data_IF_453815584643
#
_entry.id   IF_453815584643
#
_cell.length_a   1.000
_cell.length_b   1.000
_cell.length_c   1.000
_cell.angle_alpha   90.00
_cell.angle_beta   90.00
_cell.angle_gamma   90.00
#
_symmetry.space_group_name_H-M   'P 1'
#
loop_
_entity.id
_entity.type
_entity.pdbx_description
1 polymer ?
#
# COMPACT_ATOMS: atom_id res chain seq x y z
N UNK A 1 -6.27 14.57 2.78
CA UNK A 1 -4.87 13.80 2.00
C UNK A 1 -4.91 13.06 0.54
N UNK A 2 -5.82 12.55 0.18
CA UNK A 2 -6.13 11.76 -0.35
C UNK A 2 -5.84 12.65 -2.17
N UNK A 3 -7.12 13.35 -1.66
CA UNK A 3 -7.19 14.56 -3.31
C UNK A 3 -5.95 15.30 -2.95
N UNK A 4 -5.36 15.73 -1.69
CA UNK A 4 -4.03 16.08 -2.41
C UNK A 4 -3.35 15.77 -3.01
N UNK A 5 -2.82 14.41 -2.61
CA UNK A 5 -1.94 13.47 -3.53
C UNK A 5 -2.67 13.57 -5.44
N UNK A 6 -3.66 13.50 -5.54
CA UNK A 6 -4.70 13.49 -6.79
C UNK A 6 -3.85 14.55 -7.36
N UNK A 7 -4.48 15.75 -6.70
CA UNK A 7 -4.01 17.15 -7.67
C UNK A 7 -2.60 17.37 -7.83
N UNK A 8 -1.59 16.99 -6.32
CA UNK A 8 -0.10 17.26 -7.19
C UNK A 8 0.83 16.13 -7.94
N UNK A 9 -0.13 14.89 -8.32
CA UNK A 9 0.12 14.23 -9.72
C UNK A 9 -0.45 14.88 -10.71
N UNK A 10 -1.54 15.48 -11.08
CA UNK A 10 -1.87 16.08 -11.89
C UNK A 10 -0.75 17.29 -12.81
N UNK A 11 -0.79 18.06 -11.11
CA UNK A 11 -0.11 19.28 -11.43
C UNK A 11 1.08 19.02 -11.76
N UNK A 12 2.09 17.56 -11.54
CA UNK A 12 3.59 17.49 -11.66
C UNK A 12 3.56 17.19 -13.09
N UNK A 13 2.27 16.56 -13.66
CA UNK A 13 2.40 15.40 -15.06
C UNK A 13 1.66 17.15 -16.05
N UNK A 14 1.07 18.24 -15.58
CA UNK A 14 0.91 19.36 -16.36
C UNK A 14 2.26 19.84 -16.57
N UNK A 15 3.19 19.89 -15.49
CA UNK A 15 4.22 20.67 -15.55
C UNK A 15 5.64 19.70 -16.53
N UNK A 16 5.39 18.76 -16.33
CA UNK A 16 6.04 17.50 -17.43
C UNK A 16 5.54 17.72 -18.77
N UNK A 17 4.25 18.38 -18.86
CA UNK A 17 3.80 18.26 -20.48
C UNK A 17 4.02 19.43 -21.12
N UNK A 18 4.64 20.87 -20.09
CA UNK A 18 4.86 21.95 -20.49
C UNK A 18 6.34 22.25 -20.90
N UNK A 19 6.82 21.09 -20.16
CA UNK A 19 8.61 21.20 -20.17
C UNK A 19 8.78 20.46 -21.45
N UNK A 20 8.02 19.78 -21.94
CA UNK A 20 8.60 18.83 -23.45
C UNK A 20 8.10 19.94 -24.65
N UNK A 21 6.71 20.89 -24.46
CA UNK A 21 6.39 21.36 -25.33
C UNK A 21 7.58 22.77 -25.81
N UNK A 22 7.68 23.08 -24.59
CA UNK A 22 9.09 24.35 -24.57
C UNK A 22 10.64 23.97 -24.92
N UNK A 23 10.52 22.95 -24.61
CA UNK A 23 12.21 22.31 -24.45
C UNK A 23 12.58 22.41 -23.54
N UNK A 24 12.32 22.91 -22.66
CA UNK A 24 12.71 23.33 -21.02
C UNK A 24 12.70 22.96 -20.20
N UNK A 25 13.75 21.57 -19.53
CA UNK A 25 13.64 20.30 -19.27
C UNK A 25 13.89 20.78 -17.51
N UNK A 26 13.96 21.63 -16.86
CA UNK A 26 14.83 22.03 -15.54
C UNK A 26 14.47 21.84 -14.58
N UNK A 27 13.01 21.90 -14.38
CA UNK A 27 12.13 21.41 -13.81
C UNK A 27 11.65 20.17 -13.36
N UNK A 28 11.83 19.46 -14.55
CA UNK A 28 11.66 18.06 -14.85
C UNK A 28 11.91 17.37 -13.67
N UNK A 29 13.24 17.25 -12.84
CA UNK A 29 13.43 16.54 -12.39
C UNK A 29 12.52 16.32 -10.69
N UNK A 30 11.98 17.96 -10.59
CA UNK A 30 11.11 18.09 -9.30
C UNK A 30 10.15 17.46 -9.62
N UNK A 31 9.35 17.73 -10.80
CA UNK A 31 8.01 17.24 -11.33
C UNK A 31 8.25 15.96 -10.97
N UNK A 32 9.19 14.92 -11.68
CA UNK A 32 9.27 13.60 -11.80
C UNK A 32 9.57 12.77 -10.25
N UNK A 33 9.96 13.27 -9.38
CA UNK A 33 9.66 13.26 -8.21
C UNK A 33 8.44 13.39 -7.18
N UNK A 34 7.62 14.15 -7.71
CA UNK A 34 6.08 14.40 -7.49
C UNK A 34 5.29 13.63 -8.10
N UNK A 35 5.63 13.18 -8.93
CA UNK A 35 4.25 11.55 -9.90
C UNK A 35 4.70 10.84 -9.12
N UNK A 36 6.05 10.26 -8.36
CA UNK A 36 6.33 9.42 -7.65
C UNK A 36 5.77 9.10 -6.35
N UNK A 37 6.01 10.55 -5.31
CA UNK A 37 5.19 10.65 -4.24
C UNK A 37 4.10 11.00 -4.00
N UNK A 38 3.27 11.24 -5.14
CA UNK A 38 2.24 11.56 -5.48
C UNK A 38 1.47 10.75 -5.67
N UNK A 39 2.10 10.45 -6.94
CA UNK A 39 1.55 8.83 -7.68
C UNK A 39 0.79 7.78 -6.22
N UNK A 40 2.50 7.39 -5.57
CA UNK A 40 2.26 6.35 -5.03
C UNK A 40 1.10 6.87 -3.83
N UNK A 41 1.28 8.40 -3.50
CA UNK A 41 0.28 8.46 -2.28
C UNK A 41 -1.32 8.04 -2.42
N UNK A 42 -1.58 8.38 -3.86
CA UNK A 42 -3.12 8.02 -4.83
C UNK A 42 -3.51 6.94 -4.57
N UNK A 43 -2.61 5.90 -4.32
CA UNK A 43 -2.40 4.48 -5.30
C UNK A 43 -2.75 3.74 -3.57
N UNK A 44 -1.85 4.17 -2.50
CA UNK A 44 -1.72 3.27 -1.57
C UNK A 44 -3.16 3.74 -0.58
N UNK A 45 -3.87 4.90 -0.48
CA UNK A 45 -4.93 5.41 -0.53
C UNK A 45 -6.22 4.83 -1.04
N UNK A 46 -5.84 4.59 -2.14
CA UNK A 46 -7.19 4.09 -2.99
C UNK A 46 -7.22 2.53 -2.42
N UNK A 47 -6.12 1.74 -2.27
CA UNK A 47 -5.88 0.43 -2.02
C UNK A 47 -6.70 0.03 -0.53
N UNK A 48 -6.25 1.60 0.72
CA UNK A 48 -6.41 1.07 1.79
C UNK A 48 -7.75 1.49 2.04
N UNK A 49 -8.70 2.26 1.41
CA UNK A 49 -10.27 2.30 1.59
C UNK A 49 -10.79 1.15 0.69
N UNK A 50 -10.23 1.05 -0.41
CA UNK A 50 -10.83 -0.08 -0.75
C UNK A 50 -10.74 -1.04 0.04
N UNK A 51 -9.65 -1.64 1.19
CA UNK A 51 -9.47 -3.43 1.62
C UNK A 51 -10.49 -3.08 3.32
N UNK A 52 -11.16 -1.89 2.90
CA UNK A 52 -12.27 -2.04 4.48
C UNK A 52 -13.39 -2.15 3.98
N UNK A 53 -14.42 -2.61 5.06
CA UNK A 53 -15.86 -3.00 5.00
C UNK A 53 -16.53 -3.16 6.51
N UNK A 54 -17.19 -2.22 7.13
CA UNK A 54 -18.18 -2.75 8.33
C UNK A 54 -18.28 -3.69 8.44
N UNK A 55 -18.61 -4.61 7.55
CA UNK A 55 -19.04 -6.08 7.15
C UNK A 55 -17.78 -7.35 7.10
N UNK A 56 -15.86 -6.44 7.20
CA UNK A 56 -14.69 -6.90 7.57
C UNK A 56 -14.47 -8.08 8.28
N UNK A 57 -13.14 -8.27 8.67
CA UNK A 57 -13.24 -8.76 9.84
C UNK A 57 -12.88 -10.45 9.71
N UNK A 58 -13.11 -10.83 8.97
CA UNK A 58 -12.76 -12.56 8.85
C UNK A 58 -11.50 -12.90 7.86
N UNK A 59 -10.93 -14.11 7.79
CA UNK A 59 -9.83 -14.68 7.15
C UNK A 59 -9.54 -14.48 5.93
N UNK A 60 -8.80 -14.13 5.12
CA UNK A 60 -8.62 -14.44 3.66
C UNK A 60 -8.78 -15.84 3.24
N UNK A 61 -10.32 -16.19 2.04
CA UNK A 61 -9.93 -17.49 1.51
C UNK A 61 -9.48 -18.10 0.29
N UNK A 62 -9.36 -19.15 -0.38
CA UNK A 62 -8.93 -19.60 -1.19
C UNK A 62 -7.27 -19.36 -1.58
N UNK A 63 -7.22 -18.90 -2.89
CA UNK A 63 -5.64 -18.82 -3.67
C UNK A 63 -5.10 -18.09 -2.64
N UNK A 64 -5.34 -16.88 -2.26
CA UNK A 64 -4.40 -15.92 -1.03
C UNK A 64 -4.35 -16.70 0.41
N UNK A 65 -5.22 -16.70 0.97
CA UNK A 65 -5.17 -17.73 2.29
C UNK A 65 -3.99 -19.17 2.12
N UNK A 66 -4.14 -19.74 0.85
CA UNK A 66 -3.14 -21.01 0.41
C UNK A 66 -1.78 -20.23 0.43
N UNK A 67 -1.52 -19.32 -0.23
CA UNK A 67 -0.45 -18.40 -0.65
C UNK A 67 0.16 -18.04 0.65
N UNK A 68 -0.56 -17.38 1.28
CA UNK A 68 -0.02 -16.77 2.93
C UNK A 68 0.26 -17.97 3.96
N UNK A 69 -0.61 -19.32 3.88
CA UNK A 69 0.02 -20.04 4.44
C UNK A 69 1.44 -20.81 4.13
N UNK A 70 1.67 -21.19 2.80
CA UNK A 70 2.67 -21.43 2.04
C UNK A 70 4.28 -20.50 2.65
N UNK A 71 3.83 -19.32 2.20
CA UNK A 71 5.15 -18.35 2.66
C UNK A 71 5.31 -18.04 3.80
N UNK A 72 4.29 -18.24 4.83
CA UNK A 72 4.43 -17.18 6.59
C UNK A 72 4.28 -18.29 7.00
N UNK A 73 3.70 -19.83 6.96
CA UNK A 73 3.43 -20.63 7.26
C UNK A 73 1.98 -20.85 8.14
N UNK A 74 1.30 -19.61 8.33
CA UNK A 74 -0.14 -19.51 8.83
C UNK A 74 -0.48 -18.47 8.49
N UNK A 75 -1.85 -17.92 8.72
CA UNK A 75 -2.34 -16.47 8.93
C UNK A 75 -1.87 -16.07 10.55
N UNK A 76 -1.81 -16.16 11.00
CA UNK A 76 -1.44 -15.71 12.39
C UNK A 76 -0.07 -15.56 12.47
N UNK A 77 0.81 -15.96 12.10
CA UNK A 77 2.53 -15.85 11.57
C UNK A 77 2.37 -14.88 10.71
N UNK A 78 2.15 -14.90 9.96
CA UNK A 78 1.83 -13.42 8.69
C UNK A 78 1.52 -12.42 9.43
N UNK A 79 0.11 -12.22 10.17
CA UNK A 79 -0.71 -11.21 10.68
C UNK A 79 0.55 -10.55 11.88
N UNK A 80 0.96 -11.56 12.47
CA UNK A 80 1.91 -10.95 13.56
C UNK A 80 3.30 -10.21 12.73
N UNK A 81 3.79 -10.95 12.24
CA UNK A 81 4.83 -10.06 11.05
C UNK A 81 4.14 -8.97 10.40
N UNK A 82 2.95 -8.63 10.24
CA UNK A 82 2.71 -7.45 9.66
C UNK A 82 2.08 -6.67 10.61
N UNK A 83 1.53 -6.63 12.11
CA UNK A 83 1.64 -6.16 13.22
C UNK A 83 2.67 -5.21 13.40
N UNK A 84 4.67 -6.43 13.36
CA UNK A 84 5.65 -5.96 13.48
C UNK A 84 6.03 -4.70 12.34
N UNK A 85 5.97 -5.56 11.60
CA UNK A 85 6.18 -4.12 10.34
C UNK A 85 5.43 -2.86 10.28
N UNK A 86 4.14 -2.54 10.86
CA UNK A 86 2.66 -1.80 10.72
C UNK A 86 3.39 -0.92 12.24
N UNK A 87 3.19 -1.46 13.39
CA UNK A 87 4.80 -0.77 14.36
C UNK A 87 5.41 0.05 14.24
N UNK A 88 5.95 -0.14 13.28
CA UNK A 88 8.07 0.13 12.66
C UNK A 88 7.89 0.87 11.59
N UNK A 89 6.63 1.38 10.96
CA UNK A 89 7.08 2.35 9.53
C UNK A 89 6.65 3.60 9.67
N UNK A 90 7.27 4.06 8.88
CA UNK A 90 7.15 5.85 9.06
C UNK A 90 5.82 6.07 8.67
N UNK A 91 5.28 5.23 7.27
CA UNK A 91 4.19 5.19 6.48
C UNK A 91 3.31 4.33 6.49
N UNK A 92 3.93 3.47 5.68
CA UNK A 92 2.98 2.47 5.40
C UNK A 92 3.25 0.52 5.87
N UNK A 93 2.64 -0.05 6.47
CA UNK A 93 2.90 -1.89 6.05
C UNK A 93 1.70 -1.92 5.03
N UNK A 94 2.57 -3.13 3.86
CA UNK A 94 1.88 -3.55 3.01
C UNK A 94 2.34 -5.10 2.93
N UNK A 95 1.57 -5.75 2.78
CA UNK A 95 1.40 -7.10 2.11
C UNK A 95 1.47 -6.62 0.35
N UNK A 96 2.98 -7.62 -0.13
CA UNK A 96 2.77 -7.42 -1.47
C UNK A 96 2.81 -9.16 -2.38
N UNK A 97 2.68 -9.18 -3.39
CA UNK A 97 3.62 -9.89 -4.19
C UNK A 97 4.29 -9.67 -4.95
N UNK A 98 5.71 -10.34 -4.29
CA UNK A 98 6.79 -10.41 -5.46
C UNK A 98 7.09 -11.16 -6.42
N UNK A 99 6.72 -10.45 -7.51
CA UNK A 99 6.72 -11.31 -8.80
C UNK A 99 8.17 -11.76 -9.34
N UNK A 100 9.07 -11.31 -8.78
CA UNK A 100 10.30 -11.73 -8.91
C UNK A 100 10.75 -12.77 -8.47
N UNK A 101 10.33 -13.50 -7.08
CA UNK A 101 10.63 -14.37 -6.26
C UNK A 101 9.29 -15.21 -6.68
N UNK A 102 7.87 -14.91 -6.77
CA UNK A 102 7.00 -15.76 -6.56
C UNK A 102 6.53 -15.58 -4.84
N UNK A 103 6.25 -14.83 -4.55
CA UNK A 103 6.25 -15.13 -3.18
C UNK A 103 5.39 -13.77 -2.47
N UNK A 104 4.57 -13.96 -1.45
CA UNK A 104 4.43 -12.86 -0.44
C UNK A 104 5.08 -12.20 0.08
N UNK A 105 4.99 -11.10 0.57
CA UNK A 105 6.19 -10.59 1.83
C UNK A 105 5.27 -9.39 2.27
N UNK A 106 5.74 -8.84 3.22
CA UNK A 106 5.43 -7.72 4.31
C UNK A 106 6.34 -7.11 3.87
N UNK A 107 6.24 -5.59 3.64
CA UNK A 107 7.32 -4.54 3.30
C UNK A 107 6.73 -3.42 4.24
N UNK A 108 7.64 -2.93 5.14
CA UNK A 108 7.96 -1.25 5.38
C UNK A 108 8.05 0.05 4.29
N UNK A 109 7.25 0.88 4.55
CA UNK A 109 6.97 1.94 3.43
C UNK A 109 7.08 3.16 4.28
N UNK A 110 8.00 3.55 3.97
CA UNK A 110 8.63 5.12 5.22
C UNK A 110 7.80 6.30 4.63
N UNK A 111 7.48 6.88 3.66
CA UNK A 111 7.18 7.28 2.97
C UNK A 111 5.81 6.68 1.80
N UNK A 112 5.56 7.44 0.72
CA UNK A 112 4.73 6.76 -0.13
C UNK A 112 5.30 6.14 -1.35
N UNK A 113 6.53 6.18 -1.52
CA UNK A 113 7.75 6.09 -2.86
C UNK A 113 8.98 5.68 -1.43
N UNK A 114 9.36 5.28 -0.74
CA UNK A 114 10.13 5.03 -0.11
C UNK A 114 9.97 3.62 0.68
N UNK A 115 10.55 2.64 0.28
CA UNK A 115 11.05 1.35 0.83
C UNK A 115 9.94 0.26 0.12
N UNK A 116 9.31 0.45 -1.19
CA UNK A 116 9.05 -0.60 -1.94
C UNK A 116 10.19 -1.22 -2.62
N UNK A 117 9.48 -2.63 -2.71
CA UNK A 117 10.52 -3.78 -3.20
C UNK A 117 10.10 -3.44 -4.67
N UNK A 118 10.97 -3.35 -5.45
CA UNK A 118 11.00 -3.27 -7.08
C UNK A 118 10.35 -4.87 -7.54
N UNK A 119 9.10 -4.44 -8.45
CA UNK A 119 8.99 -5.38 -9.12
C UNK A 119 7.46 -5.86 -8.35
N UNK A 120 6.89 -5.82 -7.18
CA UNK A 120 5.94 -6.13 -6.10
C UNK A 120 5.15 -5.23 -6.65
N UNK A 121 3.89 -6.13 -6.19
CA UNK A 121 2.54 -5.59 -6.53
C UNK A 121 1.82 -5.65 -4.87
N UNK A 122 1.50 -3.87 -4.65
CA UNK A 122 0.54 -4.26 -3.12
C UNK A 122 -0.97 -5.05 -3.34
N UNK A 123 -0.95 -5.93 -2.44
CA UNK A 123 -2.36 -6.17 -2.21
C UNK A 123 -2.90 -5.76 -1.11
N UNK A 124 -2.51 -5.59 0.20
CA UNK A 124 -2.87 -4.95 1.55
C UNK A 124 -2.49 -3.98 1.44
N UNK A 125 -2.82 -2.67 1.67
CA UNK A 125 -2.15 -1.88 2.57
C UNK A 125 -2.55 -1.01 3.98
N UNK A 126 -2.07 -0.78 4.75
CA UNK A 126 -2.18 -0.15 6.22
C UNK A 126 -1.59 1.20 6.54
N UNK A 127 -2.32 2.22 6.05
CA UNK A 127 -1.60 3.67 6.40
C UNK A 127 -1.35 3.75 8.02
N UNK A 128 0.02 3.79 8.47
CA UNK A 128 -0.03 4.27 9.99
C UNK A 128 1.20 5.97 10.11
N UNK A 129 0.67 6.85 9.26
CA UNK A 129 0.66 8.22 8.96
C UNK A 129 0.05 8.35 10.46
N UNK A 130 0.51 9.07 11.20
CA UNK A 130 -0.64 9.78 12.66
C UNK A 130 -1.79 9.95 11.86
N UNK A 131 -1.94 10.99 11.07
CA UNK A 131 -3.42 11.28 10.15
C UNK A 131 -4.56 10.30 10.23
N UNK A 132 -3.99 9.25 9.97
CA UNK A 132 -5.10 7.84 9.70
C UNK A 132 -5.32 7.13 11.29
N UNK A 133 -4.81 7.34 12.32
CA UNK A 133 -5.45 6.77 13.62
C UNK A 133 -5.39 7.87 14.95
N UNK A 134 -4.58 8.50 14.91
CA UNK A 134 -4.48 10.13 16.40
C UNK A 134 -5.68 10.48 16.36
N UNK A 135 -6.80 10.87 15.51
CA UNK A 135 -7.81 11.54 15.89
C UNK A 135 -8.67 10.60 16.74
N UNK A 136 -8.67 9.24 16.49
CA UNK A 136 -9.68 8.13 17.08
C UNK A 136 -8.50 7.47 18.79
N UNK A 137 -7.43 7.17 18.29
CA UNK A 137 -6.89 6.37 19.00
C UNK A 137 -5.38 6.79 19.67
N UNK A 138 -5.21 8.32 19.26
CA UNK A 138 -4.03 9.16 19.88
C UNK A 138 -2.91 8.38 19.66
N UNK A 139 -2.01 8.12 20.96
CA UNK A 139 -0.86 7.57 20.25
C UNK A 139 -0.59 6.26 20.60
N UNK A 140 -1.79 4.92 20.32
CA UNK A 140 -1.86 4.30 20.72
C UNK A 140 -2.17 3.08 19.47
N UNK A 141 -1.20 3.64 18.80
CA UNK A 141 -1.17 2.69 17.40
C UNK A 141 -1.02 1.09 17.33
N UNK A 142 -0.60 0.67 18.13
CA UNK A 142 -0.38 -0.64 18.14
C UNK A 142 -2.04 -1.32 18.31
N UNK A 143 -2.73 -1.00 18.84
CA UNK A 143 -4.16 -0.69 19.09
C UNK A 143 -4.95 -0.81 18.27
N UNK A 144 -5.12 0.63 16.93
CA UNK A 144 -5.57 0.90 15.60
C UNK A 144 -4.97 -0.35 14.41
N UNK A 145 -3.93 -0.84 14.89
CA UNK A 145 -2.94 -1.59 13.38
C UNK A 145 -3.81 -2.86 14.65
N UNK A 146 -3.82 -3.33 15.39
CA UNK A 146 -4.92 -4.40 15.67
C UNK A 146 -6.67 -4.66 15.37
N UNK A 147 -6.82 -3.05 15.03
CA UNK A 147 -8.17 -3.08 15.06
C UNK A 147 -7.98 -2.62 13.39
N UNK A 148 -7.41 -2.67 12.94
CA UNK A 148 -7.70 -2.55 11.46
C UNK A 148 -7.80 -4.12 11.17
N UNK A 149 -7.55 -5.18 11.72
CA UNK A 149 -8.00 -6.75 10.95
C UNK A 149 -9.19 -6.93 11.28
N UNK A 150 -10.38 -5.68 12.27
CA UNK A 150 -11.72 -6.45 12.45
C UNK A 150 -12.54 -5.77 11.32
N UNK A 151 -11.85 -4.98 10.53
CA UNK A 151 -12.45 -4.30 9.23
C UNK A 151 -12.26 -4.73 7.67
N UNK A 152 -11.11 -5.28 7.63
CA UNK A 152 -9.98 -5.77 6.81
C UNK A 152 -11.33 -6.47 5.86
N UNK A 153 -11.87 -5.88 4.84
CA UNK A 153 -12.72 -6.82 3.36
C UNK A 153 -11.48 -7.36 2.58
N UNK A 154 -11.72 -9.12 2.10
CA UNK A 154 -10.52 -9.77 1.79
C UNK A 154 -11.10 -10.19 0.63
N UNK A 155 -12.06 -9.47 -0.14
CA UNK A 155 -12.51 -9.79 -1.27
C UNK A 155 -11.78 -9.04 -2.36
N UNK A 156 -11.38 -7.66 -1.99
CA UNK A 156 -10.36 -6.74 -2.81
C UNK A 156 -9.45 -7.05 -2.71
N UNK A 157 -7.94 -7.44 -1.27
CA UNK A 157 -7.08 -8.62 -1.96
C UNK A 157 -6.88 -9.63 -2.26
N UNK A 158 -8.12 -10.68 -2.22
CA UNK A 158 -7.47 -11.40 -2.97
C UNK A 158 -7.87 -11.35 -4.73
N UNK A 159 -8.77 -10.40 -5.38
CA UNK A 159 -9.03 -10.07 -6.34
C UNK A 159 -7.76 -9.26 -6.87
N UNK A 160 -6.99 -8.74 -6.17
CA UNK A 160 -5.62 -8.00 -6.44
C UNK A 160 -4.30 -9.36 -6.43
N UNK A 161 -4.44 -10.03 -5.78
CA UNK A 161 -3.75 -11.59 -5.33
C UNK A 161 -4.00 -12.21 -6.69
N UNK A 162 -4.91 -12.34 -7.04
CA UNK A 162 -5.28 -13.33 -8.16
C UNK A 162 -4.47 -12.52 -9.42
N UNK A 163 -5.05 -10.71 -9.79
CA UNK A 163 -4.87 -9.88 -11.26
C UNK A 163 -3.27 -10.12 -10.99
N UNK A 164 -2.35 -10.21 -9.75
CA UNK A 164 -1.31 -9.91 -9.48
C UNK A 164 -0.45 -11.45 -9.99
N UNK A 165 -0.60 -12.40 -9.97
CA UNK A 165 -0.27 -14.15 -10.27
C UNK A 165 -0.82 -14.01 -11.81
N UNK A 166 -1.80 -13.76 -12.24
CA UNK A 166 -1.76 -13.83 -13.80
C UNK A 166 -1.46 -13.31 -15.03
N UNK A 167 -0.87 -11.87 -14.30
CA UNK A 167 -0.40 -11.07 -14.79
C UNK A 167 1.77 -11.85 -15.19
N UNK A 168 2.19 -12.14 -14.60
CA UNK A 168 3.48 -12.93 -13.73
C UNK A 168 3.53 -14.33 -14.06
N UNK A 169 2.47 -14.72 -14.54
CA UNK A 169 2.79 -16.29 -14.77
C UNK A 169 2.65 -17.16 -16.61
#
# INVERSE_FOLDING_TARGET
HHQGYVNGWNSAEETLESNREDGDFSSSPGAIRNVTHNGSGHILHDLFWNSMSPEGGDEPEGALADRIEEDFGSYEAWKGEFEAAAGNAGGWALLVYDSFSNQLRNVVVDKHDQGALWGSHPILALDVWEHSYYHDYGPARGEFVSNFFDVVDWDEPSARYDQAVELFE
#
